data_IF_206894587755
#
_entry.id   IF_206894587755
#
_cell.length_a   1.000
_cell.length_b   1.000
_cell.length_c   1.000
_cell.angle_alpha   90.00
_cell.angle_beta   90.00
_cell.angle_gamma   90.00
#
_symmetry.space_group_name_H-M   'P 1'
#
loop_
_entity.id
_entity.type
_entity.pdbx_description
1 polymer ?
#
# COMPACT_ATOMS: atom_id res chain seq x y z
N UNK A 1 19.18 -37.26 31.17
CA UNK A 1 19.71 -36.49 30.96
C UNK A 1 19.73 -35.30 30.54
N UNK A 2 19.61 -34.61 31.86
CA UNK A 2 19.28 -33.24 31.68
C UNK A 2 20.47 -32.49 30.88
N UNK A 3 20.82 -32.84 29.79
CA UNK A 3 22.09 -31.82 29.20
C UNK A 3 21.52 -31.66 27.95
N UNK A 4 20.52 -32.18 27.71
CA UNK A 4 19.61 -31.80 26.26
C UNK A 4 18.18 -30.69 26.47
N UNK A 5 18.25 -30.62 27.73
CA UNK A 5 16.82 -29.76 27.86
C UNK A 5 16.90 -28.61 27.34
N UNK A 6 17.84 -27.61 26.95
CA UNK A 6 17.53 -26.30 26.24
C UNK A 6 18.09 -26.59 24.91
N UNK A 7 18.89 -27.26 24.47
CA UNK A 7 18.55 -27.50 22.64
C UNK A 7 17.02 -28.38 22.02
N UNK A 8 16.81 -29.18 22.79
CA UNK A 8 15.49 -29.99 22.53
C UNK A 8 14.07 -28.63 22.53
N UNK A 9 14.39 -27.63 23.69
CA UNK A 9 13.02 -26.78 24.13
C UNK A 9 13.56 -25.81 22.33
N UNK A 10 14.42 -25.41 22.66
CA UNK A 10 15.01 -24.35 20.93
C UNK A 10 14.91 -25.38 19.60
N UNK A 11 14.55 -26.84 19.53
CA UNK A 11 14.37 -27.36 18.40
C UNK A 11 12.50 -27.32 18.55
N UNK A 12 12.06 -27.35 19.71
CA UNK A 12 10.66 -27.34 19.64
C UNK A 12 10.12 -26.11 19.63
N UNK A 13 10.81 -24.84 19.69
CA UNK A 13 10.31 -23.64 19.26
C UNK A 13 10.57 -23.57 17.75
N UNK A 14 11.43 -23.93 17.35
CA UNK A 14 12.31 -24.17 15.85
C UNK A 14 10.79 -24.29 15.29
N UNK A 15 10.31 -25.42 15.52
CA UNK A 15 9.82 -27.14 14.66
C UNK A 15 8.45 -25.92 14.69
N UNK A 16 7.78 -25.56 15.48
CA UNK A 16 6.14 -24.72 15.65
C UNK A 16 6.33 -23.50 15.17
N UNK A 17 7.31 -23.28 15.15
CA UNK A 17 7.60 -22.08 14.16
C UNK A 17 7.69 -21.98 12.53
N UNK A 18 8.09 -23.10 12.23
CA UNK A 18 8.26 -23.36 10.78
C UNK A 18 6.39 -24.05 10.84
N UNK A 19 5.93 -25.02 11.31
CA UNK A 19 4.69 -25.12 11.21
C UNK A 19 3.83 -24.17 11.11
N UNK A 20 3.32 -23.25 12.07
CA UNK A 20 3.20 -22.28 12.37
C UNK A 20 3.06 -20.97 10.76
N UNK A 21 4.03 -20.93 10.58
CA UNK A 21 4.34 -20.16 9.47
C UNK A 21 4.24 -20.79 8.23
N UNK A 22 4.22 -22.03 7.58
CA UNK A 22 3.79 -22.86 7.00
C UNK A 22 2.20 -22.47 6.87
N UNK A 23 1.00 -22.29 7.79
CA UNK A 23 -0.19 -21.91 7.77
C UNK A 23 -0.23 -20.55 7.61
N UNK A 24 0.01 -19.58 8.31
CA UNK A 24 -0.03 -18.65 8.35
C UNK A 24 0.85 -17.46 7.69
N UNK A 25 2.26 -17.51 6.93
CA UNK A 25 2.93 -16.84 5.69
C UNK A 25 1.61 -16.58 4.41
N UNK A 26 0.97 -17.28 3.69
CA UNK A 26 0.71 -16.94 2.80
C UNK A 26 -0.68 -15.73 3.29
N UNK A 27 -1.63 -15.80 3.97
CA UNK A 27 -1.76 -15.23 4.64
C UNK A 27 -1.60 -13.62 5.83
N UNK A 28 -0.69 -14.16 5.85
CA UNK A 28 0.43 -12.39 6.56
C UNK A 28 0.77 -11.62 5.41
N UNK A 29 1.25 -12.34 4.16
CA UNK A 29 1.64 -11.54 2.92
C UNK A 29 0.72 -11.04 2.55
N UNK A 30 -0.18 -12.06 2.24
CA UNK A 30 -1.76 -11.08 1.37
C UNK A 30 -2.71 -10.10 2.65
N UNK A 31 -2.65 -9.98 3.72
CA UNK A 31 -2.80 -8.74 4.53
C UNK A 31 -1.77 -8.07 4.65
N UNK A 32 -0.73 -8.75 5.45
CA UNK A 32 0.16 -6.92 5.13
C UNK A 32 1.34 -6.94 4.25
N UNK A 33 1.32 -7.76 3.18
CA UNK A 33 2.27 -7.33 1.99
C UNK A 33 3.54 -7.62 2.75
N UNK A 34 4.11 -8.38 3.32
CA UNK A 34 5.07 -8.28 4.15
C UNK A 34 5.60 -9.88 5.07
N UNK A 35 6.98 -10.20 4.67
CA UNK A 35 6.85 -11.53 5.74
C UNK A 35 8.19 -10.84 6.08
N UNK A 36 7.97 -11.57 7.80
CA UNK A 36 9.78 -11.54 8.49
C UNK A 36 10.55 -12.75 8.30
N UNK A 37 11.59 -12.16 7.54
CA UNK A 37 12.79 -13.21 6.67
C UNK A 37 13.15 -13.65 8.52
N UNK A 38 13.65 -12.95 9.42
CA UNK A 38 14.06 -13.76 10.77
C UNK A 38 12.99 -14.14 11.78
N UNK A 39 12.05 -14.86 11.29
CA UNK A 39 11.26 -15.47 11.86
C UNK A 39 11.30 -16.55 12.98
N UNK A 40 12.68 -17.03 12.72
CA UNK A 40 12.71 -18.27 13.45
C UNK A 40 12.99 -17.47 14.91
N UNK A 41 14.13 -16.21 14.35
CA UNK A 41 14.59 -15.84 15.76
C UNK A 41 13.58 -14.51 16.29
N UNK A 42 12.98 -14.17 15.89
CA UNK A 42 11.59 -13.28 16.36
C UNK A 42 10.86 -14.42 17.51
N UNK A 43 10.52 -15.32 16.98
CA UNK A 43 9.62 -16.32 17.46
C UNK A 43 10.53 -16.87 18.70
N UNK A 44 11.85 -16.96 18.70
CA UNK A 44 12.30 -17.81 19.83
C UNK A 44 12.06 -16.69 20.77
N UNK A 45 12.16 -15.86 20.73
CA UNK A 45 11.91 -14.35 21.88
C UNK A 45 10.05 -14.21 22.10
N UNK A 46 9.61 -13.82 21.32
CA UNK A 46 8.03 -13.58 21.28
C UNK A 46 7.05 -14.83 22.05
N UNK A 47 7.23 -16.42 21.03
CA UNK A 47 6.53 -17.04 21.74
C UNK A 47 6.67 -17.35 22.76
N UNK A 48 7.89 -17.42 23.94
CA UNK A 48 7.99 -17.48 25.31
C UNK A 48 7.38 -16.19 25.94
N UNK A 49 7.52 -14.89 25.50
CA UNK A 49 7.72 -13.59 25.86
C UNK A 49 5.74 -13.23 26.09
N UNK A 50 5.18 -13.87 25.17
CA UNK A 50 4.06 -13.43 24.38
C UNK A 50 3.15 -14.26 25.82
N UNK A 51 3.55 -15.31 25.81
CA UNK A 51 3.06 -16.57 26.93
C UNK A 51 3.16 -15.76 28.76
N UNK A 52 4.19 -15.04 28.80
CA UNK A 52 4.55 -14.73 29.87
C UNK A 52 3.95 -13.65 30.28
N UNK A 53 3.86 -12.54 29.18
CA UNK A 53 3.11 -10.80 29.00
C UNK A 53 2.04 -11.65 29.27
N UNK A 54 0.66 -12.59 28.31
CA UNK A 54 -0.74 -12.49 28.80
C UNK A 54 -0.53 -12.66 30.29
N UNK A 55 -0.20 -14.12 30.71
CA UNK A 55 -0.03 -14.39 32.03
C UNK A 55 -0.20 -12.95 32.64
N UNK A 56 0.73 -12.42 32.93
CA UNK A 56 1.14 -11.40 33.49
C UNK A 56 0.04 -10.39 33.40
N UNK A 57 -0.78 -10.28 32.56
CA UNK A 57 -1.79 -9.16 31.44
C UNK A 57 -3.24 -9.96 32.45
N UNK A 58 -3.18 -10.83 32.52
CA UNK A 58 -4.62 -11.67 33.14
C UNK A 58 -4.22 -11.37 35.01
N UNK A 59 -3.16 -11.44 35.38
CA UNK A 59 -2.98 -11.32 36.36
C UNK A 59 -3.07 -9.65 37.41
N UNK A 60 -2.97 -8.69 35.93
CA UNK A 60 -3.13 -7.63 36.52
C UNK A 60 -4.65 -7.27 36.39
N UNK A 61 -5.40 -7.62 35.44
CA UNK A 61 -6.59 -7.65 35.33
C UNK A 61 -7.19 -7.67 36.46
N UNK A 62 -6.79 -9.54 37.36
CA UNK A 62 -7.59 -9.68 38.48
C UNK A 62 -7.38 -9.15 39.88
N UNK A 63 -5.90 -8.23 39.80
CA UNK A 63 -5.25 -7.48 40.66
C UNK A 63 -5.39 -6.18 40.71
N UNK A 64 -5.93 -5.68 39.43
CA UNK A 64 -6.10 -3.66 39.29
C UNK A 64 -6.98 -3.44 40.37
N UNK A 65 -8.19 -4.10 41.06
CA UNK A 65 -8.85 -3.58 42.37
C UNK A 65 -8.39 -3.49 43.68
N UNK A 66 -6.87 -3.72 43.55
CA UNK A 66 -5.87 -3.99 44.85
C UNK A 66 -5.26 -2.52 44.28
N UNK A 67 -4.90 -1.34 45.09
CA UNK A 67 -4.18 -0.33 44.62
C UNK A 67 -2.62 -0.65 44.47
N UNK A 68 -2.25 -1.54 45.61
CA UNK A 68 -0.30 -1.31 45.39
C UNK A 68 0.07 -2.71 44.94
N UNK A 69 -1.23 -3.66 44.87
CA UNK A 69 -1.03 -5.34 44.07
C UNK A 69 -1.09 -5.32 42.41
N UNK A 70 -2.16 -4.17 42.10
CA UNK A 70 -2.22 -3.51 40.54
C UNK A 70 -1.23 -2.89 40.14
N UNK A 71 -0.53 -1.72 41.37
CA UNK A 71 0.66 -1.20 40.87
C UNK A 71 1.47 -1.74 40.75
N UNK A 72 1.94 -2.70 41.33
CA UNK A 72 3.57 -3.75 41.05
C UNK A 72 3.09 -4.75 40.27
N UNK A 73 2.08 -5.42 39.74
CA UNK A 73 1.17 -6.12 38.46
C UNK A 73 1.65 -5.42 37.29
N UNK A 74 1.00 -4.43 37.03
CA UNK A 74 0.63 -3.05 35.74
C UNK A 74 2.70 -2.87 35.94
N UNK A 75 3.65 -2.67 36.61
CA UNK A 75 5.19 -2.27 36.43
C UNK A 75 5.60 -3.55 36.23
N UNK A 76 5.67 -4.79 36.51
CA UNK A 76 5.86 -6.04 35.87
C UNK A 76 5.45 -6.30 34.30
N UNK A 77 4.13 -6.03 33.82
CA UNK A 77 3.64 -6.05 32.82
C UNK A 77 4.02 -5.06 31.62
N UNK A 78 4.16 -3.37 32.40
CA UNK A 78 4.87 -2.54 31.57
C UNK A 78 6.27 -2.99 30.85
N UNK A 79 7.29 -3.28 31.97
CA UNK A 79 8.80 -4.27 31.57
C UNK A 79 8.54 -4.90 30.93
N UNK A 80 7.44 -6.36 30.80
CA UNK A 80 7.85 -7.21 30.25
C UNK A 80 7.01 -6.89 28.60
N UNK A 81 6.73 -5.87 28.36
CA UNK A 81 5.90 -5.38 27.29
C UNK A 81 7.08 -4.48 26.80
N UNK A 82 7.85 -3.58 27.74
CA UNK A 82 8.75 -2.60 26.91
C UNK A 82 10.27 -3.66 26.49
N UNK A 83 10.59 -4.89 27.16
CA UNK A 83 11.40 -5.78 26.97
C UNK A 83 10.69 -6.47 25.90
N UNK A 84 9.92 -7.09 25.42
CA UNK A 84 9.27 -7.71 24.30
C UNK A 84 9.41 -6.43 23.02
N UNK A 85 9.14 -5.57 23.21
CA UNK A 85 9.06 -4.28 22.12
C UNK A 85 10.34 -4.07 21.16
N UNK A 86 11.48 -3.68 22.57
CA UNK A 86 12.49 -3.79 22.38
C UNK A 86 13.57 -4.76 21.50
N UNK A 87 13.10 -5.89 22.12
CA UNK A 87 14.05 -7.12 21.56
C UNK A 87 13.06 -7.21 19.83
N UNK A 88 12.05 -7.25 19.87
CA UNK A 88 11.24 -7.52 18.39
C UNK A 88 12.11 -6.36 17.92
N UNK A 89 12.16 -4.98 18.01
CA UNK A 89 12.25 -3.38 17.22
C UNK A 89 13.99 -4.10 17.05
N UNK A 90 14.46 -4.25 17.69
CA UNK A 90 16.35 -4.72 17.19
C UNK A 90 16.44 -5.64 16.14
N UNK A 91 15.81 -6.57 16.40
CA UNK A 91 15.95 -7.88 14.90
C UNK A 91 15.10 -6.88 13.92
N UNK A 92 14.02 -6.31 13.90
CA UNK A 92 13.48 -5.58 12.63
C UNK A 92 14.22 -4.36 12.29
N UNK A 93 15.06 -3.89 12.72
CA UNK A 93 16.50 -3.23 12.47
C UNK A 93 17.81 -3.98 11.76
N UNK A 94 17.63 -4.89 11.32
CA UNK A 94 18.45 -6.11 11.06
C UNK A 94 18.01 -5.89 9.70
N UNK A 95 19.19 -5.64 9.12
CA UNK A 95 19.03 -5.29 6.97
C UNK A 95 18.64 -6.80 6.46
N UNK A 96 17.31 -6.33 6.07
CA UNK A 96 16.54 -7.97 5.45
C UNK A 96 15.78 -8.45 6.56
N UNK A 97 15.46 -8.23 7.57
CA UNK A 97 14.59 -8.67 8.40
C UNK A 97 13.35 -8.37 8.42
N UNK A 98 12.52 -7.84 7.33
CA UNK A 98 11.57 -7.75 7.10
C UNK A 98 11.19 -7.51 5.03
N UNK A 99 10.42 -8.64 4.62
CA UNK A 99 10.59 -8.21 2.88
C UNK A 99 9.22 -7.73 2.59
N UNK A 100 9.09 -6.14 2.84
CA UNK A 100 7.56 -5.98 2.52
C UNK A 100 7.28 -6.03 0.88
N UNK A 101 5.88 -5.21 0.81
CA UNK A 101 5.56 -4.90 -0.45
C UNK A 101 5.62 -6.65 -1.23
N UNK A 102 5.06 -7.68 -0.48
CA UNK A 102 4.73 -8.53 -1.35
C UNK A 102 2.83 -8.48 -1.57
N UNK A 103 2.56 -7.42 -2.80
CA UNK A 103 0.94 -7.85 -3.34
C UNK A 103 0.65 -8.95 -3.92
N UNK A 104 0.17 -9.98 -3.20
CA UNK A 104 -0.42 -11.15 -3.45
C UNK A 104 -1.70 -10.88 -3.54
N UNK A 105 -2.89 -11.09 -4.92
CA UNK A 105 -3.79 -11.02 -5.04
C UNK A 105 -4.28 -12.42 -4.42
N UNK A 106 -5.96 -12.66 -4.19
CA UNK A 106 -6.12 -13.65 -3.36
C UNK A 106 -6.12 -14.91 -4.25
N UNK A 107 -6.30 -14.79 -5.42
CA UNK A 107 -5.95 -16.08 -6.43
C UNK A 107 -4.46 -16.93 -6.03
N UNK A 108 -3.59 -15.76 -5.95
CA UNK A 108 -2.16 -15.92 -5.98
C UNK A 108 -2.21 -17.01 -3.91
N UNK A 109 -2.89 -16.58 -2.98
CA UNK A 109 -2.99 -17.21 -1.70
C UNK A 109 -3.65 -18.09 -1.74
N UNK A 110 -4.96 -18.20 -2.66
CA UNK A 110 -5.55 -19.78 -2.52
C UNK A 110 -5.08 -20.46 -2.78
N UNK A 111 -4.45 -20.25 -4.34
CA UNK A 111 -3.40 -21.24 -5.23
C UNK A 111 -1.88 -21.73 -4.22
N UNK A 112 -1.76 -21.00 -3.22
CA UNK A 112 -0.58 -21.35 -2.60
C UNK A 112 -0.84 -22.70 -1.50
N UNK A 113 -2.41 -22.59 -0.94
CA UNK A 113 -2.56 -23.26 0.10
C UNK A 113 -3.55 -24.39 -0.64
N UNK A 114 -3.92 -23.91 -1.48
CA UNK A 114 -3.90 -25.55 -2.96
C UNK A 114 -2.68 -26.57 -2.81
N UNK A 115 -1.68 -26.14 -3.11
CA UNK A 115 -0.57 -26.45 -3.21
C UNK A 115 -0.17 -26.89 -1.83
N UNK A 116 -0.64 -26.25 -0.77
CA UNK A 116 -0.28 -27.34 0.65
C UNK A 116 -0.87 -28.15 0.86
N UNK A 117 -2.10 -27.98 0.48
CA UNK A 117 -3.21 -28.91 1.12
C UNK A 117 -2.52 -30.64 -0.21
N UNK A 118 -1.76 -30.00 -1.55
CA UNK A 118 -1.78 -31.41 -2.19
C UNK A 118 -0.66 -31.88 -1.85
N UNK A 119 0.52 -31.31 -1.25
CA UNK A 119 1.86 -31.74 -0.78
C UNK A 119 1.09 -32.34 0.61
N UNK A 120 0.33 -31.77 1.78
CA UNK A 120 -0.10 -32.71 2.46
C UNK A 120 -0.84 -34.01 1.83
N UNK A 121 -1.58 -33.87 1.20
CA UNK A 121 -2.16 -35.46 0.38
C UNK A 121 -1.05 -36.01 0.03
N UNK A 122 -0.14 -35.74 -0.24
CA UNK A 122 1.27 -36.72 -1.02
C UNK A 122 1.59 -37.38 0.25
N UNK A 123 2.03 -36.29 1.50
CA UNK A 123 3.08 -36.74 2.53
C UNK A 123 1.91 -37.89 2.95
N UNK A 124 1.09 -37.74 3.35
CA UNK A 124 0.10 -38.86 3.52
C UNK A 124 -0.28 -40.27 2.34
N UNK A 125 -0.36 -40.20 1.39
CA UNK A 125 -0.47 -41.07 0.28
C UNK A 125 0.48 -41.70 -0.36
N UNK A 126 1.72 -40.76 -0.41
CA UNK A 126 3.01 -41.54 -1.09
C UNK A 126 2.68 -41.49 -2.74
N UNK A 127 1.27 -40.91 -3.09
CA UNK A 127 1.06 -41.44 -4.91
C UNK A 127 1.85 -40.19 -5.62
N UNK A 128 2.86 -40.91 -6.70
CA UNK A 128 3.33 -40.21 -7.37
C UNK A 128 2.89 -39.26 -8.22
N UNK A 129 1.00 -39.54 -8.78
CA UNK A 129 0.37 -38.27 -9.44
C UNK A 129 0.28 -37.23 -8.80
N UNK A 130 0.37 -37.03 -7.34
CA UNK A 130 -0.14 -36.03 -6.50
C UNK A 130 1.48 -35.12 -6.86
N UNK A 131 2.53 -35.45 -6.87
CA UNK A 131 3.67 -34.80 -7.29
C UNK A 131 3.28 -34.25 -8.47
N UNK A 132 2.72 -35.06 -9.60
CA UNK A 132 2.71 -34.22 -10.72
C UNK A 132 1.77 -32.89 -10.97
N UNK A 133 0.47 -33.24 -9.92
CA UNK A 133 0.28 -32.58 -9.61
C UNK A 133 0.25 -31.01 -9.06
N UNK A 134 0.89 -31.16 -8.13
CA UNK A 134 1.78 -29.80 -7.31
C UNK A 134 2.82 -29.15 -8.00
N UNK A 135 3.31 -30.05 -9.24
CA UNK A 135 4.34 -29.72 -10.14
C UNK A 135 3.82 -28.33 -10.81
N UNK A 136 2.61 -29.17 -11.21
CA UNK A 136 1.43 -28.15 -12.02
C UNK A 136 0.68 -27.12 -11.60
N UNK A 137 0.23 -27.44 -10.76
CA UNK A 137 -0.14 -25.88 -9.73
C UNK A 137 0.95 -24.87 -9.76
N UNK A 138 1.89 -25.72 -9.13
CA UNK A 138 3.23 -24.14 -8.84
C UNK A 138 3.79 -23.90 -10.53
N UNK A 139 3.85 -24.34 -11.32
CA UNK A 139 3.98 -23.82 -12.96
C UNK A 139 3.06 -22.81 -13.02
N UNK A 140 1.88 -23.59 -12.99
CA UNK A 140 0.39 -22.46 -13.07
C UNK A 140 1.21 -20.88 -12.19
N UNK A 141 0.76 -20.82 -10.92
CA UNK A 141 1.41 -20.08 -10.47
C UNK A 141 2.76 -18.96 -10.91
N UNK A 142 3.94 -19.87 -11.04
CA UNK A 142 4.71 -19.03 -11.22
C UNK A 142 4.06 -18.29 -12.48
N UNK A 143 3.99 -18.89 -13.39
CA UNK A 143 3.29 -18.34 -15.23
C UNK A 143 2.33 -17.38 -14.77
N UNK A 144 1.14 -17.17 -13.92
CA UNK A 144 0.54 -15.66 -13.26
C UNK A 144 1.43 -15.24 -12.85
N UNK A 145 2.20 -15.51 -12.12
CA UNK A 145 3.33 -14.48 -11.27
C UNK A 145 3.86 -13.75 -12.33
N UNK A 146 4.58 -14.43 -13.24
CA UNK A 146 5.20 -13.71 -14.27
C UNK A 146 4.41 -13.02 -14.90
N UNK A 147 3.26 -13.40 -15.33
CA UNK A 147 2.31 -12.57 -16.61
C UNK A 147 1.57 -11.37 -15.75
N UNK A 148 1.33 -11.31 -14.59
CA UNK A 148 1.42 -10.20 -13.79
C UNK A 148 2.33 -9.17 -13.50
N UNK A 149 3.71 -9.51 -13.30
CA UNK A 149 5.01 -8.89 -13.07
C UNK A 149 5.25 -8.01 -14.39
N UNK A 150 4.83 -8.83 -15.80
CA UNK A 150 4.74 -8.09 -16.42
C UNK A 150 4.12 -7.32 -17.10
N UNK A 151 2.87 -7.30 -17.04
CA UNK A 151 1.37 -6.08 -17.31
C UNK A 151 1.43 -5.46 -16.47
N UNK A 152 2.05 -5.47 -15.62
CA UNK A 152 2.13 -4.85 -14.03
C UNK A 152 3.27 -3.77 -14.54
N UNK A 153 4.40 -4.04 -15.61
CA UNK A 153 5.63 -2.91 -16.12
C UNK A 153 5.14 -2.11 -16.87
N UNK A 154 3.73 -2.22 -17.79
CA UNK A 154 3.27 -2.16 -18.96
C UNK A 154 1.91 -0.92 -18.92
N UNK A 155 1.58 -0.94 -17.91
CA UNK A 155 -0.06 -0.09 -17.95
C UNK A 155 0.43 1.21 -16.70
N UNK A 156 0.43 2.27 -17.37
CA UNK A 156 0.45 3.35 -16.83
C UNK A 156 -0.74 4.42 -16.18
N UNK A 157 -0.03 4.57 -14.73
CA UNK A 157 -1.09 4.47 -13.50
C UNK A 157 -0.76 6.19 -12.94
N UNK A 158 -1.92 6.84 -12.99
CA UNK A 158 -2.03 7.97 -12.54
C UNK A 158 -2.45 7.80 -10.76
N UNK A 159 -1.74 8.61 -10.07
CA UNK A 159 -1.84 8.40 -8.54
C UNK A 159 -1.83 9.69 -8.07
N UNK A 160 -3.11 10.21 -7.22
CA UNK A 160 -3.10 11.71 -6.64
C UNK A 160 -3.21 11.56 -5.43
N UNK A 161 -2.32 12.21 -4.69
CA UNK A 161 -2.26 12.06 -3.08
C UNK A 161 -2.66 13.62 -2.14
N UNK A 162 -3.35 13.72 -1.80
CA UNK A 162 -3.21 14.87 -0.83
C UNK A 162 -3.02 14.26 0.87
N UNK A 163 -1.66 15.47 0.99
CA UNK A 163 -1.23 15.33 1.78
C UNK A 163 -1.80 16.62 2.66
N UNK A 164 -2.00 16.55 4.08
CA UNK A 164 -2.29 17.87 4.99
C UNK A 164 -1.81 18.75 4.48
N UNK A 165 -0.10 18.82 4.04
CA UNK A 165 0.57 19.96 3.63
C UNK A 165 0.54 20.02 1.84
N UNK A 166 0.44 19.54 1.67
CA UNK A 166 0.65 19.26 -0.33
C UNK A 166 0.30 18.66 -0.95
N UNK A 167 -0.66 18.69 -1.76
CA UNK A 167 -1.18 18.11 -3.08
C UNK A 167 -0.31 17.53 -4.35
N UNK A 168 0.32 16.52 -3.91
CA UNK A 168 1.40 15.40 -4.89
C UNK A 168 0.86 14.31 -5.53
N UNK A 169 0.82 14.67 -6.85
CA UNK A 169 0.73 13.99 -7.85
C UNK A 169 1.86 13.46 -8.60
N UNK A 170 1.50 11.72 -8.80
CA UNK A 170 2.30 10.72 -9.11
C UNK A 170 2.17 10.39 -9.98
N UNK A 171 2.77 10.87 -11.43
CA UNK A 171 2.26 9.60 -12.24
C UNK A 171 3.64 8.84 -12.97
N UNK A 172 2.71 7.35 -12.44
CA UNK A 172 3.61 6.55 -13.02
C UNK A 172 3.31 6.05 -15.19
N UNK A 173 4.52 5.82 -15.40
CA UNK A 173 4.53 5.40 -17.04
C UNK A 173 5.89 4.75 -17.13
N UNK A 174 5.59 3.11 -17.06
CA UNK A 174 6.82 2.69 -17.20
C UNK A 174 7.48 1.91 -15.79
N UNK A 175 8.97 2.53 -15.96
CA UNK A 175 10.18 2.71 -15.07
C UNK A 175 9.94 3.86 -14.69
N UNK A 176 9.53 5.18 -15.61
CA UNK A 176 9.00 6.40 -14.64
C UNK A 176 8.00 6.38 -13.87
N UNK A 177 8.90 7.01 -12.73
CA UNK A 177 7.56 8.02 -12.13
C UNK A 177 7.69 9.30 -11.66
N UNK A 178 6.77 10.15 -12.38
CA UNK A 178 6.91 11.77 -12.09
C UNK A 178 5.98 11.69 -11.08
N UNK A 179 6.52 12.51 -9.73
CA UNK A 179 6.06 13.14 -8.92
C UNK A 179 6.34 14.96 -8.65
N UNK A 180 4.91 14.89 -8.88
CA UNK A 180 4.50 16.96 -8.37
C UNK A 180 4.06 17.19 -7.74
N UNK A 181 4.77 18.18 -6.93
CA UNK A 181 4.33 18.50 -5.47
C UNK A 181 4.85 20.22 -5.43
N UNK A 182 3.93 20.72 -4.49
CA UNK A 182 4.10 22.24 -4.10
C UNK A 182 5.80 22.59 -2.58
N UNK A 183 6.22 21.03 -2.22
CA UNK A 183 7.29 21.31 -1.55
C UNK A 183 7.84 20.02 -1.46
N UNK A 184 9.19 19.96 -2.38
CA UNK A 184 9.82 18.96 -2.45
C UNK A 184 10.42 18.43 -1.34
N UNK A 185 10.64 19.03 -0.20
CA UNK A 185 11.43 18.81 0.93
C UNK A 185 10.97 18.33 2.21
N UNK A 186 10.14 18.15 2.39
CA UNK A 186 9.07 17.29 3.00
C UNK A 186 8.39 15.59 2.56
N UNK A 187 8.63 16.08 1.47
CA UNK A 187 8.07 14.61 0.60
C UNK A 187 8.88 13.31 0.20
N UNK A 188 10.35 13.89 0.23
CA UNK A 188 11.63 13.08 0.01
C UNK A 188 11.50 11.75 1.21
N UNK A 189 11.50 12.10 2.06
CA UNK A 189 11.68 10.84 3.38
C UNK A 189 10.14 10.70 3.79
N UNK A 190 8.77 11.65 3.85
CA UNK A 190 7.61 11.20 4.40
C UNK A 190 7.16 9.94 3.23
N UNK A 191 7.27 10.53 1.87
CA UNK A 191 7.16 9.50 0.83
C UNK A 191 7.91 8.46 0.13
N UNK A 192 8.97 8.18 0.81
CA UNK A 192 9.66 7.17 1.00
C UNK A 192 9.60 6.12 1.67
N UNK A 193 9.67 6.87 2.63
CA UNK A 193 9.40 6.24 4.03
C UNK A 193 7.93 5.67 4.31
N UNK A 194 7.00 5.81 4.07
CA UNK A 194 5.64 5.88 4.58
C UNK A 194 4.74 5.24 3.31
N UNK A 195 4.96 5.60 1.74
CA UNK A 195 4.32 5.34 0.81
C UNK A 195 4.75 5.14 -0.47
N UNK A 196 6.65 5.47 -0.27
CA UNK A 196 7.41 4.53 -1.55
C UNK A 196 7.57 2.83 -1.40
N UNK A 197 7.23 2.65 -0.17
CA UNK A 197 7.65 0.88 -0.51
C UNK A 197 7.11 -0.19 -0.83
N UNK A 198 5.55 0.07 -1.39
CA UNK A 198 4.68 0.06 -2.42
C UNK A 198 5.34 -0.08 -4.00
N UNK A 199 5.73 1.40 -3.82
CA UNK A 199 6.02 2.02 -5.35
C UNK A 199 7.57 0.96 -5.54
N UNK A 200 8.47 1.05 -4.65
CA UNK A 200 9.79 1.10 -5.12
C UNK A 200 10.12 -0.51 -5.05
N UNK A 201 9.11 -1.72 -4.93
CA UNK A 201 9.59 -2.59 -5.65
C UNK A 201 9.10 -2.62 -6.73
N UNK A 202 8.39 -1.66 -7.14
CA UNK A 202 8.09 -2.26 -8.80
C UNK A 202 9.02 -0.37 -9.70
N UNK A 203 10.32 0.07 -8.50
CA UNK A 203 10.21 0.69 -9.29
C UNK A 203 11.91 1.18 -9.24
N UNK A 204 13.02 1.22 -10.04
CA UNK A 204 14.07 0.90 -10.55
C UNK A 204 15.19 2.31 -10.19
N UNK A 205 14.50 3.32 -10.47
CA UNK A 205 14.89 4.84 -10.28
C UNK A 205 14.60 5.50 -9.35
N UNK A 206 15.51 6.76 -9.61
CA UNK A 206 14.95 8.06 -8.55
C UNK A 206 13.80 8.72 -9.62
N UNK A 207 13.31 9.02 -8.86
CA UNK A 207 11.77 9.92 -9.03
C UNK A 207 12.52 11.45 -10.11
N UNK A 208 11.94 11.40 -10.90
CA UNK A 208 11.76 12.96 -11.47
C UNK A 208 11.02 13.66 -10.99
N UNK A 209 11.27 13.88 -9.92
CA UNK A 209 10.73 15.50 -9.18
C UNK A 209 10.70 16.39 -9.62
N UNK A 210 9.36 17.06 -10.21
CA UNK A 210 9.11 18.52 -10.85
C UNK A 210 8.88 19.31 -9.84
N UNK A 211 8.99 20.38 -9.67
CA UNK A 211 8.55 21.34 -8.72
C UNK A 211 7.37 22.05 -9.67
N UNK A 212 6.21 21.90 -8.46
CA UNK A 212 4.76 23.08 -9.15
C UNK A 212 5.43 24.07 -9.43
N UNK A 213 6.48 24.87 -8.69
CA UNK A 213 7.04 26.19 -8.78
C UNK A 213 7.49 26.33 -10.27
N UNK A 214 7.77 25.20 -11.15
CA UNK A 214 8.55 25.57 -12.09
C UNK A 214 7.27 25.87 -13.62
N UNK A 215 6.63 24.90 -13.33
CA UNK A 215 5.13 24.97 -14.23
C UNK A 215 4.82 26.30 -14.42
N UNK A 216 4.97 27.90 -13.62
CA UNK A 216 4.20 29.05 -13.88
C UNK A 216 5.08 29.45 -15.62
N UNK A 217 5.73 28.67 -16.43
CA UNK A 217 5.47 29.34 -17.47
C UNK A 217 5.47 28.09 -18.71
N UNK A 218 5.10 26.96 -18.44
CA UNK A 218 4.45 25.80 -18.62
C UNK A 218 4.08 25.08 -17.98
N UNK A 219 2.63 25.72 -18.18
CA UNK A 219 1.41 24.65 -16.78
C UNK A 219 0.96 23.55 -17.83
N UNK A 220 1.49 23.11 -18.75
CA UNK A 220 0.83 22.46 -19.84
C UNK A 220 2.16 20.67 -19.69
N UNK A 221 2.65 19.91 -19.20
CA UNK A 221 2.97 18.90 -19.41
C UNK A 221 2.47 16.88 -20.10
N UNK A 222 3.16 16.79 -21.05
CA UNK A 222 2.94 15.92 -21.77
C UNK A 222 3.73 14.97 -20.92
N UNK A 223 3.38 14.29 -20.30
CA UNK A 223 3.55 12.22 -19.79
C UNK A 223 2.69 11.49 -20.23
N UNK A 224 3.39 10.32 -20.87
CA UNK A 224 3.74 9.44 -21.41
C UNK A 224 2.93 9.35 -23.01
N UNK A 225 2.73 10.75 -23.50
CA UNK A 225 2.08 10.78 -24.72
C UNK A 225 0.62 11.47 -24.35
N UNK A 226 0.52 11.58 -23.17
CA UNK A 226 -1.09 12.75 -22.76
C UNK A 226 -0.42 14.45 -22.14
N UNK A 227 -1.66 14.86 -22.42
CA UNK A 227 -1.16 16.37 -22.01
C UNK A 227 -1.90 16.18 -20.66
N UNK A 228 -1.27 16.82 -19.79
CA UNK A 228 -1.99 17.23 -18.23
C UNK A 228 -1.82 18.49 -17.49
N UNK A 229 -2.88 19.43 -17.96
CA UNK A 229 -3.16 20.70 -17.42
C UNK A 229 -2.94 21.23 -15.89
N UNK A 230 -2.61 22.09 -15.09
CA UNK A 230 -2.52 22.50 -13.72
C UNK A 230 -3.01 23.41 -13.84
N UNK A 231 -4.40 24.05 -13.67
CA UNK A 231 -4.85 25.24 -13.62
C UNK A 231 -4.76 26.04 -12.01
N UNK A 232 -4.06 25.55 -11.40
CA UNK A 232 -3.19 26.71 -9.94
C UNK A 232 -2.92 27.51 -10.01
N UNK A 233 -2.18 27.61 -11.08
CA UNK A 233 -1.19 28.68 -11.12
C UNK A 233 -0.99 29.58 -12.53
N UNK A 234 -1.97 29.65 -13.16
CA UNK A 234 -1.94 30.12 -14.51
C UNK A 234 -2.35 31.40 -14.51
N UNK A 235 -2.20 32.42 -14.75
CA UNK A 235 -2.83 34.00 -14.99
C UNK A 235 -4.15 33.58 -16.10
N UNK A 236 -4.95 34.85 -15.89
CA UNK A 236 -5.88 34.62 -17.02
C UNK A 236 -5.97 34.41 -18.61
N UNK A 237 -4.66 34.24 -18.76
CA UNK A 237 -3.54 33.58 -19.86
C UNK A 237 -4.03 32.10 -19.81
N UNK A 238 -5.34 31.32 -20.50
CA UNK A 238 -5.16 29.93 -20.78
C UNK A 238 -4.15 29.43 -22.00
N UNK A 239 -3.12 28.57 -21.94
CA UNK A 239 -2.53 28.06 -22.96
C UNK A 239 -2.92 27.22 -23.53
N UNK A 240 -2.49 27.52 -24.89
CA UNK A 240 -3.77 26.75 -26.88
C UNK A 240 -3.22 25.32 -26.56
N UNK A 241 -2.17 24.72 -25.26
CA UNK A 241 -3.17 23.12 -24.93
C UNK A 241 -3.84 22.19 -24.90
N UNK A 242 -4.77 21.37 -25.65
CA UNK A 242 -5.64 20.50 -25.31
C UNK A 242 -5.43 19.67 -24.27
N UNK A 243 -5.63 19.80 -22.94
CA UNK A 243 -5.44 18.68 -22.11
C UNK A 243 -6.61 17.51 -22.19
N UNK A 244 -5.80 15.92 -21.96
CA UNK A 244 -6.13 15.31 -21.44
C UNK A 244 -7.12 15.15 -20.17
N UNK A 245 -5.74 15.70 -19.77
CA UNK A 245 -6.16 15.73 -17.69
C UNK A 245 -5.87 16.77 -17.21
N UNK A 246 -7.43 17.21 -17.10
CA UNK A 246 -6.88 18.89 -16.36
C UNK A 246 -7.24 18.80 -14.82
N UNK A 247 -5.97 19.38 -13.50
CA UNK A 247 -6.03 19.35 -11.97
C UNK A 247 -6.28 20.48 -11.63
N UNK A 248 -7.74 20.53 -11.29
CA UNK A 248 -8.03 21.56 -10.50
C UNK A 248 -7.64 21.65 -8.74
N UNK A 249 -6.25 22.28 -8.57
CA UNK A 249 -6.42 21.92 -6.93
C UNK A 249 -6.67 23.56 -6.20
N UNK A 250 -7.42 23.80 -5.94
CA UNK A 250 -7.76 25.21 -5.62
C UNK A 250 -7.60 26.19 -6.62
N UNK A 251 -7.72 27.63 -7.00
CA UNK A 251 -7.28 28.57 -7.86
C UNK A 251 -8.43 29.61 -7.76
N UNK A 252 -8.05 30.69 -8.60
CA UNK A 252 -9.01 31.71 -9.34
C UNK A 252 -9.98 31.72 -10.22
N UNK A 253 -9.48 31.07 -10.98
CA UNK A 253 -9.92 30.23 -12.41
C UNK A 253 -11.63 29.81 -12.01
N UNK A 254 -12.36 30.40 -12.57
CA UNK A 254 -13.78 29.98 -12.84
C UNK A 254 -13.76 28.66 -13.71
N UNK A 255 -14.54 27.78 -13.38
CA UNK A 255 -15.03 26.41 -14.14
C UNK A 255 -15.37 27.15 -15.12
N UNK A 256 -16.23 27.83 -15.37
CA UNK A 256 -16.91 28.19 -16.85
C UNK A 256 -15.65 28.44 -17.65
N UNK A 257 -14.73 29.50 -17.96
CA UNK A 257 -13.42 29.76 -18.20
C UNK A 257 -13.06 28.57 -19.27
N UNK A 258 -13.01 27.85 -18.48
CA UNK A 258 -12.35 26.21 -18.50
C UNK A 258 -13.05 25.38 -19.22
N UNK A 259 -14.30 25.14 -18.78
CA UNK A 259 -15.57 24.44 -19.91
C UNK A 259 -15.52 25.10 -21.05
N UNK A 260 -15.12 26.23 -21.53
CA UNK A 260 -15.33 27.19 -22.75
C UNK A 260 -14.15 27.04 -23.37
N UNK A 261 -13.04 26.94 -23.07
CA UNK A 261 -11.95 26.22 -23.50
C UNK A 261 -11.77 24.95 -23.69
N UNK A 262 -12.00 23.95 -22.83
CA UNK A 262 -11.46 22.75 -22.61
C UNK A 262 -12.66 21.61 -22.61
N UNK A 263 -13.40 21.23 -24.40
CA UNK A 263 -14.57 20.56 -23.91
C UNK A 263 -14.50 19.05 -24.15
N UNK A 264 -13.15 18.40 -24.37
CA UNK A 264 -13.00 16.93 -24.34
C UNK A 264 -11.99 16.58 -22.99
N UNK A 265 -11.79 17.46 -22.05
CA UNK A 265 -10.93 17.31 -20.62
C UNK A 265 -11.27 16.26 -19.86
N UNK A 266 -10.62 15.45 -18.88
CA UNK A 266 -10.98 14.70 -17.68
C UNK A 266 -10.47 15.35 -16.37
N UNK A 267 -11.88 16.11 -15.76
CA UNK A 267 -11.39 17.33 -14.56
C UNK A 267 -10.97 16.34 -12.95
N UNK A 268 -10.10 16.57 -13.02
CA UNK A 268 -9.74 16.49 -11.56
C UNK A 268 -9.97 17.36 -10.69
N UNK A 269 -10.66 17.18 -9.49
CA UNK A 269 -10.93 18.52 -8.65
C UNK A 269 -9.88 18.11 -7.34
N UNK A 270 -9.11 18.95 -7.03
CA UNK A 270 -8.53 18.61 -5.45
C UNK A 270 -9.14 19.00 -4.25
N UNK A 271 -8.41 18.52 -3.79
CA UNK A 271 -8.52 18.35 -2.12
C UNK A 271 -8.72 20.03 -1.70
N UNK A 272 -8.04 20.84 -2.01
CA UNK A 272 -7.80 22.59 -1.26
C UNK A 272 -9.13 23.22 -2.37
N UNK A 273 -9.92 22.65 -2.91
CA UNK A 273 -11.20 22.89 -3.52
C UNK A 273 -12.11 23.34 -2.08
N UNK A 274 -12.34 24.12 -2.00
CA UNK A 274 -13.44 24.21 -0.69
C UNK A 274 -15.13 23.67 -1.25
N UNK A 275 -15.56 23.00 0.00
CA UNK A 275 -16.76 22.27 -0.56
C UNK A 275 -17.51 22.75 -1.06
N UNK A 276 -18.07 24.56 -1.12
CA UNK A 276 -18.48 24.81 -2.08
C UNK A 276 -18.61 25.18 -3.83
N UNK A 277 -16.92 25.12 -3.81
CA UNK A 277 -16.46 25.04 -5.29
C UNK A 277 -16.52 23.83 -5.75
N UNK A 278 -16.14 22.88 -4.95
CA UNK A 278 -16.81 21.53 -5.48
C UNK A 278 -17.82 21.16 -5.92
N UNK A 279 -18.48 21.07 -5.16
CA UNK A 279 -20.09 21.11 -5.28
C UNK A 279 -20.56 21.84 -6.10
N UNK A 280 -20.41 23.68 -6.61
CA UNK A 280 -20.33 23.96 -8.00
C UNK A 280 -19.92 23.44 -8.73
N UNK A 281 -18.39 23.42 -9.36
CA UNK A 281 -17.68 22.97 -10.10
C UNK A 281 -18.65 21.08 -10.39
N UNK A 282 -18.63 20.34 -9.78
CA UNK A 282 -19.39 19.11 -9.83
C UNK A 282 -21.08 19.19 -10.64
N UNK A 283 -21.86 20.01 -10.18
CA UNK A 283 -22.97 20.28 -11.33
C UNK A 283 -23.08 21.05 -12.34
N UNK A 284 -22.05 21.53 -12.54
CA UNK A 284 -21.53 22.41 -13.79
C UNK A 284 -21.13 21.34 -14.98
N UNK A 285 -19.98 20.33 -14.47
CA UNK A 285 -19.61 19.23 -15.01
C UNK A 285 -20.31 18.35 -15.08
N UNK A 286 -21.48 17.85 -14.64
CA UNK A 286 -22.24 17.41 -14.23
C UNK A 286 -23.49 17.10 -15.74
N UNK A 287 -23.66 18.91 -15.59
CA UNK A 287 -24.34 19.42 -17.03
C UNK A 287 -23.81 19.48 -18.58
N UNK A 288 -22.71 19.90 -18.22
CA UNK A 288 -21.35 19.59 -19.22
C UNK A 288 -21.24 18.32 -20.04
N UNK A 289 -21.42 17.52 -19.35
CA UNK A 289 -21.17 16.21 -19.82
C UNK A 289 -19.66 15.70 -19.77
N UNK A 290 -19.29 16.26 -19.36
CA UNK A 290 -17.56 15.81 -18.98
C UNK A 290 -17.48 15.07 -18.01
N UNK A 291 -16.17 14.64 -17.87
CA UNK A 291 -15.72 13.37 -17.12
C UNK A 291 -15.02 14.20 -15.91
N UNK A 292 -15.53 13.81 -14.79
CA UNK A 292 -15.05 14.53 -13.38
C UNK A 292 -14.27 13.51 -11.96
N UNK A 293 -13.53 13.65 -11.69
CA UNK A 293 -13.12 13.09 -10.49
C UNK A 293 -12.57 13.82 -9.08
N UNK A 294 -13.77 13.35 -7.67
CA UNK A 294 -13.24 14.60 -6.66
C UNK A 294 -12.52 14.09 -5.40
N UNK A 295 -11.33 14.16 -5.55
CA UNK A 295 -10.49 13.61 -4.40
C UNK A 295 -11.04 13.77 -2.90
N UNK A 296 -11.79 15.00 -3.15
CA UNK A 296 -12.13 14.70 -1.74
C UNK A 296 -13.17 13.87 -0.86
N UNK A 297 -14.24 12.98 -2.03
CA UNK A 297 -14.62 12.15 -2.12
C UNK A 297 -14.88 10.25 -2.06
N UNK A 298 -13.57 10.48 -2.72
CA UNK A 298 -12.69 9.50 -2.76
C UNK A 298 -12.15 9.22 -1.84
N UNK A 299 -11.60 8.54 -0.21
CA UNK A 299 -10.81 8.26 0.11
C UNK A 299 -9.47 8.30 -0.42
N UNK A 300 -8.30 8.55 -0.39
CA UNK A 300 -6.82 8.77 -0.85
C UNK A 300 -6.24 7.62 -1.27
N UNK A 301 -6.86 6.58 -1.46
CA UNK A 301 -5.59 5.32 -1.62
C UNK A 301 -5.42 4.79 -2.90
N UNK A 302 -6.14 4.96 -3.83
CA UNK A 302 -5.77 4.74 -5.10
C UNK A 302 -7.25 5.52 -6.45
N UNK A 303 -6.89 6.27 -6.76
CA UNK A 303 -7.55 7.25 -7.64
C UNK A 303 -6.73 6.56 -9.18
N UNK A 304 -7.30 5.67 -9.26
CA UNK A 304 -6.89 4.62 -10.60
C UNK A 304 -6.98 5.08 -11.90
N UNK A 305 -6.71 6.24 -12.60
CA UNK A 305 -7.43 7.05 -13.45
C UNK A 305 -7.31 6.78 -15.17
N UNK A 306 -6.54 5.46 -14.91
CA UNK A 306 -6.03 4.77 -16.57
C UNK A 306 -6.65 3.16 -16.48
N UNK A 307 -7.90 2.99 -16.53
CA UNK A 307 -8.99 2.50 -16.69
C UNK A 307 -9.56 2.43 -18.08
N UNK A 308 -8.99 1.86 -18.87
CA UNK A 308 -9.66 2.24 -20.43
C UNK A 308 -11.25 1.79 -20.37
N UNK A 309 -12.41 2.44 -20.75
CA UNK A 309 -13.50 2.37 -21.40
C UNK A 309 -14.08 1.25 -21.22
N UNK A 310 -15.50 1.54 -20.55
CA UNK A 310 -16.23 0.44 -19.78
C UNK A 310 -16.27 -0.30 -18.63
N UNK A 311 -16.15 0.79 -17.48
CA UNK A 311 -17.18 0.31 -16.16
C UNK A 311 -18.28 1.51 -15.90
N UNK A 312 -19.00 1.71 -16.67
CA UNK A 312 -21.02 1.94 -15.76
C UNK A 312 -21.05 1.31 -14.50
N UNK A 313 -20.51 1.27 -13.70
CA UNK A 313 -21.35 1.83 -12.60
C UNK A 313 -21.88 2.98 -12.34
N UNK A 314 -23.06 2.53 -12.36
CA UNK A 314 -23.94 1.78 -11.38
C UNK A 314 -24.74 2.70 -10.39
N UNK A 315 -24.98 4.08 -10.30
CA UNK A 315 -25.99 4.62 -9.12
C UNK A 315 -27.16 4.37 -9.31
N UNK A 316 -27.38 2.79 -8.53
CA UNK A 316 -28.72 2.23 -8.63
C UNK A 316 -28.50 2.41 -6.83
N UNK A 317 -29.22 3.56 -6.48
CA UNK A 317 -29.72 2.98 -4.72
C UNK A 317 -30.23 4.08 -4.26
N UNK A 318 -31.33 4.20 -4.33
CA UNK A 318 -32.80 4.15 -3.88
C UNK A 318 -33.18 2.57 -4.04
#
# INVERSE_FOLDING_TARGET
>A
NPSYAIPRYVWSIMTVSIAAQIGTAPLSVYYFHQFPMYFLLSNIIAIPMSFITMCSGVLFCMTSALPAVGTLTGILLELLLLFMHKSLSLISNIPGAVVGHMYWPMGITVGVYVCLLILYMWLKGKRHFQLYLLQACVTVLLVVSGIQMLSDKSRPRLFIYDSRAATTIGYRYGNHAYILSDDTSSITETFADQYAPSLQRRWTGTPVVHRLDTLRHHPCIEIGGQHIFFAQKVGKDLPDCQPDYLVMDGGTIPIYDLLEHYSNTTFILGSRCSRKQAAYSQTLLEESGNHFYSIKESSAADLLLLQNQHLSYGLQGR
#
